data_IF_991823314989
#
_entry.id   IF_991823314989
#
_cell.length_a   1.000
_cell.length_b   1.000
_cell.length_c   1.000
_cell.angle_alpha   90.00
_cell.angle_beta   90.00
_cell.angle_gamma   90.00
#
_symmetry.space_group_name_H-M   'P 1'
#
loop_
_entity.id
_entity.type
_entity.pdbx_description
1 polymer ?
#
# COMPACT_ATOMS: atom_id res chain seq x y z
N UNK A 1 21.30 16.46 52.38
CA UNK A 1 20.35 16.85 51.50
C UNK A 1 20.71 15.78 50.43
N UNK A 2 19.64 14.91 50.33
CA UNK A 2 19.50 13.48 49.56
C UNK A 2 18.22 14.47 48.34
N UNK A 3 18.36 14.64 46.92
CA UNK A 3 17.37 15.11 45.86
C UNK A 3 17.18 13.88 45.28
N UNK A 4 15.83 13.73 44.98
CA UNK A 4 15.41 12.72 44.57
C UNK A 4 15.20 12.41 42.82
N UNK A 5 15.74 11.51 42.71
CA UNK A 5 15.30 11.12 41.20
C UNK A 5 14.07 10.34 41.14
N UNK A 6 13.17 11.32 41.36
CA UNK A 6 11.81 10.73 40.95
C UNK A 6 11.00 12.10 39.73
N UNK A 7 11.08 11.62 38.56
CA UNK A 7 10.00 11.84 37.46
C UNK A 7 10.90 11.88 36.21
N UNK A 8 10.95 10.56 35.97
CA UNK A 8 10.25 10.21 33.91
C UNK A 8 9.21 9.29 34.48
N UNK A 9 7.72 9.67 33.83
CA UNK A 9 6.99 9.03 33.74
C UNK A 9 6.19 9.71 32.53
N UNK A 10 6.79 9.05 31.23
CA UNK A 10 5.63 9.56 29.98
C UNK A 10 6.33 8.42 29.26
N UNK A 11 5.54 7.58 29.13
CA UNK A 11 5.37 5.95 28.45
C UNK A 11 4.24 5.59 28.25
N UNK A 12 2.90 6.76 27.60
CA UNK A 12 1.76 6.01 27.24
C UNK A 12 1.62 4.34 26.88
N UNK A 13 0.38 3.62 27.92
CA UNK A 13 0.58 2.35 28.20
C UNK A 13 0.28 1.79 26.71
N UNK A 14 0.65 1.60 25.49
CA UNK A 14 0.67 0.56 23.84
C UNK A 14 1.73 0.43 23.82
N UNK A 15 2.76 -0.48 25.13
CA UNK A 15 3.44 -1.56 24.43
C UNK A 15 2.63 -2.87 24.38
N UNK A 16 3.04 -2.94 23.02
CA UNK A 16 2.19 -4.26 22.69
C UNK A 16 2.80 -5.49 23.14
N UNK A 17 2.40 -6.17 24.19
CA UNK A 17 2.70 -7.95 24.98
C UNK A 17 3.47 -8.33 23.85
N UNK A 18 4.25 -8.85 24.53
CA UNK A 18 5.65 -9.97 23.59
C UNK A 18 4.07 -11.25 23.35
N UNK A 19 3.91 -11.73 22.08
CA UNK A 19 3.38 -12.86 20.96
C UNK A 19 3.47 -13.92 21.91
N UNK A 20 2.16 -14.26 22.83
CA UNK A 20 2.00 -15.51 23.73
C UNK A 20 2.24 -16.75 23.20
N UNK A 21 2.58 -17.65 23.72
CA UNK A 21 2.58 -19.56 22.92
C UNK A 21 1.57 -19.71 22.11
N UNK A 22 0.27 -19.58 22.88
CA UNK A 22 -0.98 -19.58 21.87
C UNK A 22 -1.17 -18.96 20.86
N UNK A 23 -0.36 -17.93 20.32
CA UNK A 23 -0.54 -16.68 19.36
C UNK A 23 0.29 -17.11 18.04
N UNK A 24 1.73 -17.77 18.90
CA UNK A 24 2.61 -18.46 18.11
C UNK A 24 2.10 -20.12 17.39
N UNK A 25 1.32 -20.86 18.17
CA UNK A 25 0.74 -21.66 17.83
C UNK A 25 -0.47 -21.38 16.61
N UNK A 26 -0.99 -20.20 16.86
CA UNK A 26 -1.98 -19.89 15.46
C UNK A 26 -1.82 -19.02 14.64
N UNK A 27 -0.65 -18.65 14.32
CA UNK A 27 0.12 -18.46 13.20
C UNK A 27 0.80 -19.22 12.78
N UNK A 28 1.18 -20.51 13.58
CA UNK A 28 2.01 -21.19 12.70
C UNK A 28 0.67 -22.28 12.06
N UNK A 29 -0.30 -22.34 12.27
CA UNK A 29 -1.20 -23.20 11.58
C UNK A 29 -2.31 -22.61 10.93
N UNK A 30 -2.07 -21.04 10.68
CA UNK A 30 -3.16 -20.41 9.55
C UNK A 30 -1.40 -20.78 8.39
N UNK A 31 0.03 -20.00 8.68
CA UNK A 31 0.78 -20.31 7.91
C UNK A 31 0.68 -21.68 6.94
N UNK A 32 0.63 -22.79 8.04
CA UNK A 32 0.41 -23.80 7.27
C UNK A 32 -0.98 -24.56 6.28
N UNK A 33 -2.05 -23.89 6.82
CA UNK A 33 -3.39 -23.99 5.98
C UNK A 33 -3.12 -23.02 4.71
N UNK A 34 -2.75 -21.30 4.71
CA UNK A 34 -2.44 -20.87 3.36
C UNK A 34 -1.75 -21.20 2.31
N UNK A 35 -0.58 -22.12 2.90
CA UNK A 35 0.66 -22.55 2.74
C UNK A 35 -0.53 -24.06 1.52
N UNK A 36 -0.71 -24.77 2.37
CA UNK A 36 -1.43 -25.93 1.34
C UNK A 36 -2.42 -26.07 0.61
N UNK A 37 -3.67 -24.79 1.04
CA UNK A 37 -4.24 -24.24 0.18
C UNK A 37 -4.13 -23.56 -1.54
N UNK A 38 -2.54 -22.91 -1.26
CA UNK A 38 -1.95 -22.19 -2.25
C UNK A 38 -2.27 -21.20 -2.38
N UNK A 39 -3.02 -20.15 -0.91
CA UNK A 39 -3.58 -18.86 -1.29
C UNK A 39 -1.66 -18.18 -0.80
N UNK A 40 -0.60 -18.80 -0.09
CA UNK A 40 0.64 -17.53 -0.08
C UNK A 40 0.94 -17.85 -1.57
N UNK A 41 0.75 -19.03 -2.20
CA UNK A 41 1.38 -18.82 -4.28
C UNK A 41 0.51 -17.55 -4.90
N UNK A 42 -0.34 -17.55 -4.57
CA UNK A 42 -1.49 -16.48 -5.06
C UNK A 42 -1.46 -15.14 -4.76
N UNK A 43 -0.76 -14.63 -3.45
CA UNK A 43 -0.64 -13.77 -2.85
C UNK A 43 0.67 -13.16 -3.41
N UNK A 44 1.93 -13.80 -3.42
CA UNK A 44 3.01 -13.63 -4.09
C UNK A 44 2.73 -13.14 -5.64
N UNK A 45 1.94 -14.30 -5.78
CA UNK A 45 1.91 -13.44 -8.11
C UNK A 45 1.23 -12.30 -8.01
N UNK A 46 0.01 -12.43 -6.97
CA UNK A 46 -0.36 -10.55 -7.38
C UNK A 46 0.52 -9.90 -7.31
N UNK A 47 1.35 -9.79 -5.81
CA UNK A 47 2.60 -8.48 -5.69
C UNK A 47 3.12 -8.26 -6.52
N UNK A 48 3.31 -9.60 -7.35
CA UNK A 48 4.11 -9.38 -8.77
C UNK A 48 3.90 -8.98 -9.52
N UNK A 49 2.66 -9.40 -10.15
CA UNK A 49 1.89 -8.62 -10.98
C UNK A 49 1.79 -7.17 -11.19
N UNK A 50 1.56 -6.58 -9.91
CA UNK A 50 0.99 -5.35 -9.53
C UNK A 50 2.15 -4.21 -9.28
N UNK A 51 3.47 -5.09 -8.90
CA UNK A 51 4.81 -4.11 -9.17
C UNK A 51 4.94 -4.45 -10.65
N UNK A 52 4.70 -5.37 -11.49
CA UNK A 52 5.15 -5.18 -12.91
C UNK A 52 4.30 -4.00 -13.36
N UNK A 53 3.03 -3.70 -13.08
CA UNK A 53 1.89 -2.68 -13.76
C UNK A 53 2.49 -1.43 -12.95
N UNK A 54 3.00 -1.06 -12.16
CA UNK A 54 3.65 -0.23 -11.24
C UNK A 54 4.79 0.49 -12.22
N UNK A 55 5.64 -0.48 -12.44
CA UNK A 55 6.82 -0.17 -13.06
C UNK A 55 6.33 -0.03 -14.66
N UNK A 56 5.41 -0.33 -15.18
CA UNK A 56 5.52 -0.70 -16.64
C UNK A 56 4.42 0.98 -16.96
N UNK A 57 3.78 2.01 -16.21
CA UNK A 57 3.42 2.39 -16.29
C UNK A 57 4.74 4.03 -16.94
N UNK A 58 3.90 4.11 -18.25
CA UNK A 58 4.69 4.79 -19.05
C UNK A 58 4.00 6.77 -19.22
N UNK A 59 4.73 7.40 -19.93
CA UNK A 59 3.87 8.64 -19.83
C UNK A 59 3.91 9.17 -21.55
N UNK A 60 2.80 9.92 -21.72
CA UNK A 60 2.23 9.85 -23.42
C UNK A 60 3.67 10.83 -23.99
N UNK A 61 4.87 11.15 -23.56
CA UNK A 61 6.19 11.52 -23.70
C UNK A 61 7.43 11.40 -22.68
N UNK A 62 8.10 10.53 -22.56
CA UNK A 62 8.84 10.18 -21.52
C UNK A 62 10.38 11.82 -21.19
N UNK A 63 10.22 12.70 -22.36
CA UNK A 63 11.01 14.11 -21.90
C UNK A 63 10.08 14.84 -21.46
N UNK A 64 8.98 14.99 -20.93
CA UNK A 64 8.17 16.68 -21.07
C UNK A 64 7.33 16.43 -19.82
N UNK A 65 7.17 15.52 -19.24
CA UNK A 65 6.48 15.19 -17.94
C UNK A 65 6.93 14.45 -16.47
N UNK A 66 8.24 14.13 -16.00
CA UNK A 66 8.80 12.90 -15.42
C UNK A 66 8.22 12.92 -14.30
N UNK A 67 7.92 14.36 -13.53
CA UNK A 67 7.36 14.39 -12.40
C UNK A 67 6.23 13.83 -12.41
N UNK A 68 5.03 14.30 -13.20
CA UNK A 68 3.61 13.80 -13.26
C UNK A 68 3.58 12.16 -13.41
N UNK A 69 4.34 12.08 -14.25
CA UNK A 69 4.90 10.21 -14.18
C UNK A 69 5.37 9.47 -12.73
N UNK A 70 6.34 10.24 -12.53
CA UNK A 70 6.31 9.16 -11.18
C UNK A 70 5.57 9.87 -10.28
N UNK A 71 4.78 10.69 -9.75
CA UNK A 71 3.10 10.58 -8.99
C UNK A 71 2.08 10.40 -9.39
N UNK A 72 2.27 9.58 -11.06
CA UNK A 72 0.82 8.67 -11.24
C UNK A 72 1.50 7.21 -10.78
N UNK A 73 2.81 7.22 -11.10
CA UNK A 73 3.26 5.28 -10.21
C UNK A 73 3.13 6.06 -9.21
N UNK A 74 3.39 6.34 -8.42
CA UNK A 74 3.21 6.75 -6.60
C UNK A 74 1.65 6.33 -6.26
N UNK A 75 0.88 7.11 -7.13
CA UNK A 75 -0.82 6.64 -6.60
C UNK A 75 -1.16 5.23 -7.31
N UNK A 76 -0.58 4.55 -8.28
CA UNK A 76 -0.63 3.43 -8.43
C UNK A 76 -0.45 2.76 -7.53
N UNK A 77 1.02 2.60 -6.81
CA UNK A 77 1.57 1.91 -5.53
C UNK A 77 0.56 2.37 -4.30
N UNK A 78 0.15 3.54 -4.29
CA UNK A 78 -0.73 3.87 -2.88
C UNK A 78 -2.22 2.60 -3.40
N UNK A 79 -2.78 2.98 -4.55
CA UNK A 79 -3.98 2.07 -4.73
C UNK A 79 -3.59 0.54 -4.28
N UNK A 80 -2.10 -0.17 -5.06
CA UNK A 80 -2.26 -1.47 -4.91
C UNK A 80 -2.37 -1.51 -2.85
N UNK A 81 -1.52 -0.80 -2.24
CA UNK A 81 -1.08 -0.95 -0.71
C UNK A 81 -2.62 -1.00 -0.19
N UNK A 82 -3.79 0.00 -0.77
CA UNK A 82 -5.17 -0.08 -0.17
C UNK A 82 -5.98 -1.30 -0.08
N UNK A 83 -5.35 -1.85 -1.69
CA UNK A 83 -6.07 -2.83 -2.75
C UNK A 83 -5.79 -4.08 -1.48
N UNK A 84 -4.46 -4.37 -1.24
CA UNK A 84 -3.95 -5.07 -0.50
C UNK A 84 -4.42 -5.13 0.70
N UNK A 85 -4.32 -4.35 1.73
CA UNK A 85 -5.46 -4.23 2.82
C UNK A 85 -6.58 -4.54 2.61
N UNK A 86 -7.31 -4.21 1.97
CA UNK A 86 -8.62 -4.14 1.76
C UNK A 86 -9.37 -5.29 1.00
N UNK A 87 -9.06 -6.60 0.13
CA UNK A 87 -9.21 -7.39 -0.49
C UNK A 87 -8.40 -8.71 -0.60
N UNK A 88 -7.17 -8.80 0.17
CA UNK A 88 -7.05 -10.25 0.49
C UNK A 88 -7.85 -10.51 2.03
N UNK A 89 -7.92 -12.23 2.23
CA UNK A 89 -9.04 -12.51 3.28
C UNK A 89 -7.73 -12.29 4.68
N UNK A 90 -6.50 -11.93 4.88
CA UNK A 90 -6.10 -11.70 6.24
C UNK A 90 -4.63 -11.66 5.96
N UNK A 91 -4.35 -10.60 6.86
CA UNK A 91 -2.78 -10.15 7.09
C UNK A 91 -1.81 -11.01 6.60
N UNK A 92 -2.10 -11.93 6.75
CA UNK A 92 -0.63 -12.98 6.89
C UNK A 92 -0.25 -12.63 5.04
N UNK A 93 -1.63 -13.16 4.43
CA UNK A 93 -1.61 -12.71 3.24
C UNK A 93 -1.19 -11.39 1.83
N UNK A 94 -1.64 -10.50 3.48
CA UNK A 94 -1.70 -8.94 2.62
C UNK A 94 -0.01 -8.88 2.61
N UNK A 95 0.53 -8.96 3.51
CA UNK A 95 2.12 -8.60 4.04
C UNK A 95 2.99 -9.63 3.28
N UNK A 96 2.63 -10.92 3.03
CA UNK A 96 2.89 -11.60 1.87
C UNK A 96 3.38 -10.47 0.36
N UNK A 97 1.87 -10.74 0.14
CA UNK A 97 1.93 -9.87 -1.70
C UNK A 97 2.62 -8.67 -1.30
N UNK A 98 2.46 -7.58 -0.09
CA UNK A 98 3.25 -6.22 0.13
C UNK A 98 4.93 -6.73 0.05
N UNK A 99 5.38 -7.47 0.84
CA UNK A 99 6.70 -7.93 0.60
C UNK A 99 7.44 -8.66 -0.55
N UNK A 100 6.56 -9.16 -1.69
CA UNK A 100 7.39 -9.18 -2.96
C UNK A 100 6.38 -8.18 -4.13
N UNK A 101 5.30 -7.15 -3.68
CA UNK A 101 5.53 -6.30 -4.28
C UNK A 101 6.26 -4.84 -4.11
N UNK A 102 7.14 -5.08 -3.01
CA UNK A 102 8.54 -4.16 -3.16
C UNK A 102 9.90 -4.63 -3.31
N UNK A 103 9.56 -5.90 -2.94
CA UNK A 103 10.94 -6.66 -3.40
C UNK A 103 10.98 -6.51 -5.08
N UNK A 104 9.92 -6.88 -5.74
CA UNK A 104 10.00 -7.15 -7.12
C UNK A 104 10.11 -5.55 -7.79
N UNK A 105 8.78 -4.40 -6.91
CA UNK A 105 9.68 -3.11 -7.74
C UNK A 105 10.48 -2.47 -7.41
N UNK A 106 11.88 -3.12 -6.68
CA UNK A 106 13.13 -3.05 -6.51
C UNK A 106 14.74 -3.24 -7.30
N UNK A 107 13.97 -4.87 -7.14
CA UNK A 107 14.67 -5.59 -8.69
C UNK A 107 13.89 -4.63 -10.40
N UNK A 108 12.65 -4.72 -10.82
CA UNK A 108 12.33 -4.01 -12.20
C UNK A 108 12.80 -2.63 -12.03
N UNK A 109 12.17 -2.07 -11.09
CA UNK A 109 12.20 -0.25 -11.38
C UNK A 109 13.08 0.00 -10.29
N UNK A 110 14.49 -0.20 -10.00
CA UNK A 110 15.04 0.50 -8.79
C UNK A 110 14.65 2.05 -8.39
N UNK A 111 14.95 2.74 -9.72
CA UNK A 111 15.27 4.53 -9.62
C UNK A 111 13.58 4.91 -8.73
N UNK A 112 12.79 4.43 -9.28
CA UNK A 112 11.57 4.19 -8.90
C UNK A 112 11.08 4.27 -7.36
N UNK A 113 11.83 3.32 -7.16
CA UNK A 113 11.53 2.74 -5.73
C UNK A 113 11.97 3.34 -5.08
N UNK A 114 13.26 3.69 -5.13
CA UNK A 114 13.94 4.88 -4.44
C UNK A 114 13.05 6.12 -4.32
N UNK A 115 13.09 6.87 -5.56
CA UNK A 115 11.97 7.95 -5.95
C UNK A 115 10.42 7.28 -4.64
N UNK A 116 10.06 6.46 -4.58
CA UNK A 116 9.03 6.16 -3.85
C UNK A 116 8.87 5.83 -2.10
N UNK A 117 9.85 5.59 -2.09
CA UNK A 117 10.21 5.33 -0.36
C UNK A 117 10.69 7.05 0.20
N UNK A 118 11.12 7.93 -0.95
CA UNK A 118 11.78 9.42 -0.71
C UNK A 118 10.66 10.27 -0.67
N UNK A 119 9.39 9.89 -1.40
CA UNK A 119 7.97 10.85 -1.34
C UNK A 119 7.84 11.49 -0.09
N UNK A 120 7.27 10.59 0.44
CA UNK A 120 7.00 10.99 2.20
C UNK A 120 4.63 11.34 1.42
N UNK A 121 4.50 10.64 0.11
CA UNK A 121 3.70 10.62 -0.63
C UNK A 121 2.07 10.05 -0.31
N UNK A 122 2.51 8.62 0.71
CA UNK A 122 1.90 8.04 1.02
C UNK A 122 1.18 8.13 2.34
N UNK A 123 1.67 9.38 2.93
CA UNK A 123 1.36 9.52 4.10
C UNK A 123 0.12 10.79 3.97
N UNK A 124 -0.21 11.32 2.90
CA UNK A 124 -0.82 12.37 2.74
C UNK A 124 -2.51 11.52 1.90
N UNK A 125 -1.68 10.57 1.43
CA UNK A 125 -3.64 9.65 0.56
C UNK A 125 -3.63 8.97 2.00
N UNK A 126 -2.90 8.62 3.05
CA UNK A 126 -3.05 7.93 4.12
C UNK A 126 -4.33 8.89 5.11
N UNK A 127 -4.17 10.22 4.98
CA UNK A 127 -5.23 11.11 5.40
C UNK A 127 -6.94 10.93 4.47
N UNK A 128 -6.77 10.89 3.29
CA UNK A 128 -8.11 10.67 2.40
C UNK A 128 -8.57 9.73 3.38
N UNK A 129 -7.97 8.27 3.42
CA UNK A 129 -8.93 7.06 3.82
C UNK A 129 -9.17 6.98 5.01
N UNK A 130 -8.36 7.76 6.05
CA UNK A 130 -8.95 7.67 7.41
C UNK A 130 -10.48 8.23 7.58
N UNK A 131 -10.20 9.93 7.24
CA UNK A 131 -11.67 10.51 7.44
C UNK A 131 -12.97 9.81 6.64
N UNK A 132 -12.87 8.57 6.03
CA UNK A 132 -13.64 8.09 5.16
C UNK A 132 -15.21 8.98 4.39
N UNK A 133 -14.88 10.27 4.13
CA UNK A 133 -15.71 10.57 3.46
C UNK A 133 -15.16 11.39 2.16
N UNK A 134 -15.58 11.16 1.13
CA UNK A 134 -15.40 12.11 -0.30
C UNK A 134 -13.59 11.02 -0.69
N UNK A 135 -13.38 9.88 -0.12
CA UNK A 135 -11.77 9.38 -0.63
C UNK A 135 -11.23 9.83 -2.22
N UNK A 136 -11.95 9.31 -2.88
CA UNK A 136 -11.68 9.63 -4.02
C UNK A 136 -10.98 10.68 -4.27
N UNK A 137 -12.34 12.05 -3.81
CA UNK A 137 -12.12 13.34 -4.31
C UNK A 137 -10.99 14.02 -3.53
N UNK A 138 -10.56 13.49 -2.53
CA UNK A 138 -9.73 13.97 -1.40
C UNK A 138 -8.13 13.53 -2.35
N UNK A 139 -7.79 12.45 -2.32
CA UNK A 139 -7.09 11.09 -3.37
C UNK A 139 -6.53 12.34 -4.50
N UNK A 140 -7.48 12.59 -5.16
CA UNK A 140 -7.74 13.58 -6.37
C UNK A 140 -6.68 14.75 -6.15
N UNK A 141 -7.17 15.91 -5.39
CA UNK A 141 -7.33 16.96 -4.86
C UNK A 141 -5.42 17.01 -4.34
N UNK A 142 -5.02 15.79 -3.77
CA UNK A 142 -3.79 15.55 -3.30
C UNK A 142 -3.20 15.06 -4.27
N UNK A 143 -3.01 14.37 -5.20
CA UNK A 143 -2.54 14.16 -6.44
C UNK A 143 -1.93 14.98 -7.30
N UNK A 144 -3.06 16.26 -7.14
CA UNK A 144 -2.71 17.59 -8.02
C UNK A 144 -1.86 18.72 -6.92
N UNK A 145 -1.88 18.42 -6.34
CA UNK A 145 -1.11 18.75 -5.12
C UNK A 145 0.32 18.29 -5.04
N UNK A 146 0.53 17.39 -5.42
CA UNK A 146 1.89 16.47 -5.16
C UNK A 146 2.71 16.74 -6.91
N UNK A 147 1.84 16.86 -7.63
CA UNK A 147 2.31 17.60 -8.88
C UNK A 147 2.74 18.62 -8.88
N UNK A 148 2.73 19.81 -7.85
CA UNK A 148 2.70 20.86 -7.40
C UNK A 148 1.70 21.93 -8.01
N UNK A 149 0.39 21.38 -8.45
CA UNK A 149 -0.71 22.25 -8.73
C UNK A 149 -1.69 22.10 -8.22
N UNK A 150 -1.72 22.24 -6.74
CA UNK A 150 -2.74 21.96 -6.20
C UNK A 150 -4.26 22.59 -6.25
N UNK A 151 -4.29 23.45 -7.23
CA UNK A 151 -5.65 23.97 -7.58
C UNK A 151 -6.18 23.61 -8.88
N UNK A 152 -5.39 22.87 -9.46
CA UNK A 152 -5.77 22.67 -10.93
C UNK A 152 -6.78 21.13 -10.81
N UNK A 153 -8.18 21.85 -11.15
CA UNK A 153 -9.10 20.98 -11.28
C UNK A 153 -9.26 19.54 -12.10
N UNK A 154 -9.13 19.65 -13.25
CA UNK A 154 -8.30 18.95 -14.37
C UNK A 154 -7.00 18.00 -13.85
N UNK A 155 -6.64 18.26 -13.23
CA UNK A 155 -5.49 17.49 -12.76
C UNK A 155 -5.81 16.31 -11.59
N UNK A 156 -7.33 16.97 -10.33
CA UNK A 156 -7.55 16.90 -9.44
C UNK A 156 -8.73 15.71 -10.01
N UNK A 157 -9.44 15.68 -10.89
CA UNK A 157 -10.15 14.79 -12.13
C UNK A 157 -9.71 13.42 -12.24
N UNK A 158 -8.55 14.09 -12.91
CA UNK A 158 -7.88 12.69 -13.21
C UNK A 158 -7.14 12.15 -12.22
N UNK A 159 -6.49 12.64 -11.01
CA UNK A 159 -6.09 11.79 -9.94
C UNK A 159 -7.14 10.75 -8.96
N UNK A 160 -8.21 11.87 -9.32
CA UNK A 160 -9.62 10.82 -8.93
C UNK A 160 -9.96 9.67 -9.46
N UNK A 161 -10.20 10.11 -11.24
CA UNK A 161 -10.20 8.97 -12.26
C UNK A 161 -9.22 7.87 -12.17
N UNK A 162 -7.47 7.81 -12.07
CA UNK A 162 -6.74 7.00 -11.72
C UNK A 162 -7.02 5.98 -10.75
N UNK A 163 -7.27 7.17 -9.84
CA UNK A 163 -7.25 6.30 -8.35
C UNK A 163 -8.40 5.13 -8.21
N UNK A 164 -9.53 5.32 -8.91
CA UNK A 164 -11.02 4.47 -8.93
C UNK A 164 -11.03 3.47 -9.62
N UNK A 165 -9.81 3.77 -11.16
CA UNK A 165 -9.54 2.75 -12.28
C UNK A 165 -9.01 1.58 -11.25
N UNK A 166 -7.82 2.83 -10.69
CA UNK A 166 -6.59 1.25 -10.35
C UNK A 166 -7.22 0.51 -8.85
N UNK A 167 -7.57 0.85 -8.28
CA UNK A 167 -8.43 0.37 -6.86
C UNK A 167 -9.26 -0.70 -7.85
N UNK A 168 -10.16 -0.24 -8.50
CA UNK A 168 -11.03 -0.95 -9.36
C UNK A 168 -10.23 -2.76 -9.89
N UNK A 169 -9.18 -2.24 -10.38
CA UNK A 169 -8.59 -3.10 -11.34
C UNK A 169 -7.76 -4.39 -10.52
N UNK A 170 -7.54 -3.15 -8.95
CA UNK A 170 -6.76 -4.11 -7.93
C UNK A 170 -7.91 -5.43 -7.34
N UNK A 171 -9.36 -4.47 -7.05
CA UNK A 171 -10.52 -5.65 -6.96
C UNK A 171 -10.68 -6.56 -7.52
N UNK A 172 -10.98 -6.45 -9.35
CA UNK A 172 -10.75 -7.43 -9.56
C UNK A 172 -9.71 -8.87 -10.27
N UNK A 173 -8.70 -8.24 -9.75
CA UNK A 173 -7.55 -8.82 -9.86
C UNK A 173 -7.30 -10.10 -8.72
N UNK A 174 -7.70 -9.15 -7.93
CA UNK A 174 -7.73 -10.24 -6.25
C UNK A 174 -8.83 -11.60 -6.21
N UNK A 175 -10.21 -10.97 -6.56
CA UNK A 175 -11.07 -11.58 -7.32
C UNK A 175 -10.53 -13.33 -7.85
N UNK A 176 -10.00 -12.45 -9.12
CA UNK A 176 -9.34 -13.87 -10.08
C UNK A 176 -8.73 -14.65 -9.19
N UNK A 177 -8.21 -14.09 -8.42
CA UNK A 177 -7.30 -15.20 -7.50
C UNK A 177 -7.58 -16.01 -7.48
N UNK A 178 -9.16 -16.65 -6.80
CA UNK A 178 -9.49 -17.06 -6.33
C UNK A 178 -9.26 -17.64 -4.90
N UNK A 179 -8.65 -17.07 -4.18
CA UNK A 179 -7.98 -17.25 -2.58
C UNK A 179 -9.79 -17.60 -1.88
N UNK A 180 -9.05 -19.37 -1.26
CA UNK A 180 -9.72 -20.21 -0.75
C UNK A 180 -10.07 -19.77 0.66
N UNK A 181 -11.22 -19.30 0.74
CA UNK A 181 -11.53 -18.72 2.09
C UNK A 181 -12.01 -20.67 2.67
N UNK A 182 -11.67 -21.22 2.73
CA UNK A 182 -12.43 -22.33 4.13
C UNK A 182 -12.41 -21.72 5.16
N UNK A 183 -13.05 -22.09 6.22
CA UNK A 183 -13.46 -21.81 7.91
C UNK A 183 -12.59 -22.58 8.46
#
# INVERSE_FOLDING_TARGET
MRNDDGDIKIAGDDFSLPATDDDIEETSKLLQREKSNGNLSRARRLGAIMAEDVAAVEGVNPADDIAGMTQRRILLAFAVEIGLESFLPNPLLTQTAQSVFYETLRQTAPAFYDDLQESGAFSFYYLCVRDNKDVEKCVGETYASLCGKANDRRLADQGKALYIHFIGQMRSLAESMEFSVEA
#
